data_IF_027192944781
#
_entry.id   IF_027192944781
#
_cell.length_a   1.000
_cell.length_b   1.000
_cell.length_c   1.000
_cell.angle_alpha   90.00
_cell.angle_beta   90.00
_cell.angle_gamma   90.00
#
_symmetry.space_group_name_H-M   'P 1'
#
loop_
_entity.id
_entity.type
_entity.pdbx_description
1 polymer ?
#
# COMPACT_ATOMS: atom_id res chain seq x y z
N UNK A 1 -0.55 18.92 -0.82
CA UNK A 1 -1.52 19.04 -0.74
C UNK A 1 -2.68 19.60 -2.06
N UNK A 2 -1.43 19.85 -2.76
CA UNK A 2 -1.87 20.51 -4.44
C UNK A 2 -2.56 19.60 -5.30
N UNK A 3 -2.24 18.31 -5.01
CA UNK A 3 -3.02 17.20 -6.31
C UNK A 3 -4.27 17.31 -5.26
N UNK A 4 -4.60 16.84 -4.16
CA UNK A 4 -6.34 16.79 -3.69
C UNK A 4 -6.85 17.75 -3.97
N UNK A 5 -6.30 19.12 -4.12
CA UNK A 5 -6.89 20.26 -4.35
C UNK A 5 -7.41 20.32 -5.78
N UNK A 6 -7.05 19.81 -6.77
CA UNK A 6 -7.80 19.87 -8.18
C UNK A 6 -9.06 19.59 -8.33
N UNK A 7 -9.83 20.05 -8.96
CA UNK A 7 -11.48 19.56 -9.05
C UNK A 7 -11.69 18.26 -9.84
N UNK A 8 -10.86 17.50 -10.45
CA UNK A 8 -11.48 16.07 -10.59
C UNK A 8 -10.78 15.55 -9.86
N UNK A 9 -9.58 15.61 -8.24
CA UNK A 9 -9.82 15.01 -7.27
C UNK A 9 -9.82 15.12 -6.29
N UNK A 10 -10.32 16.19 -6.07
CA UNK A 10 -11.15 16.41 -4.85
C UNK A 10 -12.08 15.65 -4.13
N UNK A 11 -13.28 15.09 -5.10
CA UNK A 11 -14.46 14.34 -4.77
C UNK A 11 -13.71 12.86 -4.24
N UNK A 12 -12.82 12.73 -4.64
CA UNK A 12 -12.11 10.97 -4.58
C UNK A 12 -11.20 10.90 -3.58
N UNK A 13 -10.34 12.18 -3.40
CA UNK A 13 -9.16 11.69 -3.06
C UNK A 13 -8.84 12.95 -1.60
N UNK A 14 -8.87 12.40 -0.39
CA UNK A 14 -8.93 12.69 1.19
C UNK A 14 -6.95 12.68 1.63
N UNK A 15 -6.49 13.43 1.96
CA UNK A 15 -5.42 13.34 2.91
C UNK A 15 -5.60 13.88 4.62
N UNK A 16 -5.87 12.76 5.02
CA UNK A 16 -6.15 12.86 6.42
C UNK A 16 -4.81 12.55 7.34
N UNK A 17 -4.64 14.14 7.89
CA UNK A 17 -3.36 14.74 9.05
C UNK A 17 -3.55 13.86 10.18
N UNK A 18 -2.30 14.15 10.83
CA UNK A 18 -2.06 13.58 12.38
C UNK A 18 -2.78 11.99 12.49
N UNK A 19 -1.58 11.04 11.35
CA UNK A 19 -2.78 9.32 11.52
C UNK A 19 -1.92 9.22 12.30
N UNK A 20 -2.57 8.40 13.65
CA UNK A 20 -2.62 7.64 14.92
C UNK A 20 -2.98 6.70 15.00
N UNK A 21 -3.01 6.24 16.14
CA UNK A 21 -4.28 4.62 16.41
C UNK A 21 -5.52 4.73 16.34
N UNK A 22 -5.93 5.76 16.59
CA UNK A 22 -7.16 6.22 16.83
C UNK A 22 -7.99 6.49 15.51
N UNK A 23 -7.38 6.73 14.55
CA UNK A 23 -7.68 7.26 12.77
C UNK A 23 -7.22 5.52 12.44
N UNK A 24 -6.40 4.91 12.52
CA UNK A 24 -6.34 3.54 12.44
C UNK A 24 -7.23 2.86 12.46
N UNK A 25 -7.45 2.75 13.53
CA UNK A 25 -8.87 2.21 13.55
C UNK A 25 -9.71 2.15 12.97
N UNK A 26 -10.42 3.25 12.41
CA UNK A 26 -11.59 3.56 11.65
C UNK A 26 -11.22 3.04 9.92
N UNK A 27 -9.83 3.31 9.97
CA UNK A 27 -9.54 3.06 8.90
C UNK A 27 -9.53 1.85 8.32
N UNK A 28 -8.79 0.82 8.65
CA UNK A 28 -8.74 -0.93 9.18
C UNK A 28 -10.09 -1.06 8.58
N UNK A 29 -11.19 -0.43 9.75
CA UNK A 29 -12.85 -0.74 9.44
C UNK A 29 -13.21 -0.91 8.28
N UNK A 30 -13.26 0.19 7.52
CA UNK A 30 -13.79 1.05 6.30
C UNK A 30 -13.20 0.74 4.86
N UNK A 31 -12.02 0.13 5.38
CA UNK A 31 -11.28 -0.04 4.09
C UNK A 31 -11.40 -0.92 3.05
N UNK A 32 -11.65 -1.14 1.84
CA UNK A 32 -12.04 -2.20 0.64
C UNK A 32 -10.64 -2.84 0.21
N UNK A 33 -9.61 -1.78 0.16
CA UNK A 33 -8.02 -2.28 -0.62
C UNK A 33 -7.13 -1.57 0.65
N UNK A 34 -6.10 -1.96 0.96
CA UNK A 34 -4.75 -1.61 1.41
C UNK A 34 -3.83 -1.72 0.62
N UNK A 35 -3.11 -0.70 0.22
CA UNK A 35 -1.70 -0.13 -0.70
C UNK A 35 -0.84 0.15 0.16
N UNK A 36 0.31 -0.99 -0.52
CA UNK A 36 1.88 -0.47 0.42
C UNK A 36 2.31 -0.80 -0.95
N UNK A 37 3.31 0.41 -1.51
CA UNK A 37 4.59 0.45 -1.99
C UNK A 37 6.08 0.30 -1.55
N UNK A 38 6.46 -0.66 -0.58
CA UNK A 38 8.12 -0.22 -0.44
C UNK A 38 8.98 -1.04 -1.68
N UNK A 39 9.53 0.01 -1.85
CA UNK A 39 10.84 -0.86 -2.20
C UNK A 39 11.37 -1.78 -1.64
N UNK A 40 11.55 -3.09 -2.47
CA UNK A 40 12.40 -3.95 -2.00
C UNK A 40 13.93 -3.90 -2.16
N UNK A 41 14.49 -4.44 -0.78
CA UNK A 41 13.74 -5.10 0.35
C UNK A 41 14.02 -4.31 1.46
N UNK A 42 13.30 -3.71 1.78
CA UNK A 42 13.28 -2.28 2.64
C UNK A 42 12.16 -2.70 4.03
N UNK A 43 11.02 -3.02 3.72
CA UNK A 43 10.03 -3.36 4.29
C UNK A 43 10.37 -4.55 5.29
N UNK A 44 10.78 -4.49 6.33
CA UNK A 44 11.00 -5.70 7.49
C UNK A 44 9.83 -6.41 7.44
N UNK A 45 8.72 -6.01 8.01
CA UNK A 45 7.54 -6.63 8.08
C UNK A 45 5.88 -5.60 7.43
N UNK A 46 5.39 -5.40 8.64
CA UNK A 46 4.32 -4.09 8.23
C UNK A 46 2.90 -4.37 8.86
N UNK A 47 2.62 -4.51 10.02
CA UNK A 47 1.80 -4.84 10.73
C UNK A 47 0.11 -4.53 10.70
N UNK A 48 0.06 -3.50 9.77
CA UNK A 48 -0.57 -2.49 9.00
C UNK A 48 -1.77 -3.36 8.27
N UNK A 49 -1.16 -4.00 7.18
CA UNK A 49 -1.83 -4.59 6.50
C UNK A 49 -2.00 -6.01 7.02
N UNK A 50 -1.61 -6.10 7.97
CA UNK A 50 -2.10 -7.75 8.57
C UNK A 50 -3.48 -7.54 9.04
N UNK A 51 -3.94 -6.16 9.73
CA UNK A 51 -5.12 -5.71 10.77
C UNK A 51 -5.89 -5.69 9.43
N UNK A 52 -5.77 -5.68 8.32
CA UNK A 52 -6.90 -5.02 7.35
C UNK A 52 -7.34 -6.66 6.53
N UNK A 53 -6.53 -7.35 6.73
CA UNK A 53 -7.06 -9.12 5.94
C UNK A 53 -8.26 -9.41 7.21
N UNK A 54 -7.58 -9.34 8.78
CA UNK A 54 -8.47 -9.79 9.82
C UNK A 54 -10.05 -8.91 9.58
N UNK A 55 -10.09 -7.29 9.13
CA UNK A 55 -11.06 -6.77 8.68
C UNK A 55 -12.11 -7.54 7.43
N UNK A 56 -11.69 -7.95 6.79
CA UNK A 56 -12.00 -8.56 5.63
C UNK A 56 -11.90 -7.83 4.36
N UNK A 57 -10.89 -6.60 4.28
CA UNK A 57 -10.25 -6.03 3.60
C UNK A 57 -8.93 -6.70 2.53
N UNK A 58 -8.68 -6.41 1.39
CA UNK A 58 -7.53 -7.17 0.78
C UNK A 58 -6.87 -5.80 -0.09
N UNK A 59 -5.41 -7.12 0.41
CA UNK A 59 -4.04 -5.67 0.01
C UNK A 59 -3.76 -5.68 -1.38
N UNK A 60 -2.97 -4.90 -2.00
CA UNK A 60 -2.10 -4.40 -3.05
C UNK A 60 -1.26 -4.49 -2.64
N UNK A 61 -0.05 -4.92 -2.88
CA UNK A 61 1.38 -4.48 -2.09
C UNK A 61 2.74 -5.50 -2.86
N UNK A 62 3.70 -4.82 -2.86
CA UNK A 62 5.54 -5.32 -3.22
C UNK A 62 5.37 -6.55 -2.16
N UNK A 63 6.02 -7.83 -3.29
CA UNK A 63 6.50 -8.87 -2.26
C UNK A 63 7.13 -8.82 -1.18
N UNK A 64 7.02 -8.31 -0.29
CA UNK A 64 8.21 -7.40 0.78
C UNK A 64 7.68 -7.65 1.66
N UNK A 65 8.47 -7.58 3.19
CA UNK A 65 8.33 -7.86 4.41
C UNK A 65 7.12 -9.32 5.01
N UNK A 66 6.30 -8.44 5.33
CA UNK A 66 5.36 -9.16 5.85
C UNK A 66 4.18 -10.22 4.67
N UNK A 67 3.98 -9.21 3.55
CA UNK A 67 3.08 -9.80 2.63
C UNK A 67 3.65 -10.43 1.58
N UNK A 68 5.25 -11.03 1.60
CA UNK A 68 6.29 -11.80 0.92
C UNK A 68 5.32 -13.36 1.59
N UNK A 69 5.38 -13.12 2.97
CA UNK A 69 4.72 -14.76 3.77
C UNK A 69 3.36 -14.62 3.36
N UNK A 70 2.69 -13.81 3.56
CA UNK A 70 1.00 -13.77 3.27
C UNK A 70 0.08 -13.89 2.20
N UNK A 71 1.11 -13.51 1.10
CA UNK A 71 0.35 -13.21 -0.29
C UNK A 71 -0.14 -14.72 -0.76
N UNK A 72 -1.99 -14.74 -1.63
CA UNK A 72 -2.15 -15.55 -1.77
C UNK A 72 -3.01 -14.57 -2.94
N UNK A 73 -3.31 -15.20 -4.22
CA UNK A 73 -4.78 -14.36 -4.92
C UNK A 73 -5.99 -14.07 -4.66
N UNK A 74 -5.85 -14.89 -3.52
CA UNK A 74 -7.38 -15.08 -3.02
C UNK A 74 -7.59 -13.88 -2.00
N UNK A 75 -6.55 -12.96 -1.37
CA UNK A 75 -6.37 -12.12 -0.45
C UNK A 75 -6.25 -10.54 -1.09
N UNK A 76 -5.78 -10.84 -2.22
CA UNK A 76 -5.02 -9.34 -3.21
C UNK A 76 -4.43 -9.87 -4.06
N UNK A 77 -3.40 -8.79 -4.34
CA UNK A 77 -2.48 -8.57 -5.57
C UNK A 77 -1.22 -8.30 -5.19
N UNK A 78 0.09 -9.08 -6.32
CA UNK A 78 1.12 -8.13 -5.54
C UNK A 78 1.91 -7.61 -6.28
N UNK A 79 2.56 -6.62 -6.41
CA UNK A 79 2.99 -5.56 -7.46
C UNK A 79 4.68 -5.74 -7.38
N UNK A 80 5.34 -5.14 -8.19
CA UNK A 80 6.32 -5.71 -9.02
C UNK A 80 6.54 -7.41 -9.15
N UNK A 81 8.04 -7.18 -9.99
CA UNK A 81 8.80 -8.67 -10.69
C UNK A 81 9.21 -9.54 -9.38
N UNK A 82 9.12 -9.38 -8.31
CA UNK A 82 9.35 -9.52 -7.03
C UNK A 82 11.55 -10.02 -7.23
N UNK A 83 11.60 -8.60 -7.93
CA UNK A 83 13.52 -8.92 -7.55
C UNK A 83 13.76 -7.57 -6.89
N UNK A 84 15.22 -7.17 -6.52
CA UNK A 84 15.99 -6.18 -6.04
C UNK A 84 16.88 -5.21 -6.95
N UNK A 85 16.03 -3.97 -7.19
CA UNK A 85 16.84 -3.03 -8.21
C UNK A 85 17.39 -2.18 -7.89
N UNK A 86 17.61 -2.52 -6.31
CA UNK A 86 18.64 -1.01 -5.53
C UNK A 86 18.41 -0.15 -5.68
N UNK A 87 19.12 0.92 -5.78
CA UNK A 87 18.95 2.46 -5.72
C UNK A 87 18.48 3.15 -7.00
N UNK A 88 18.66 2.17 -8.14
CA UNK A 88 18.38 2.80 -8.90
C UNK A 88 16.92 3.51 -9.84
N UNK A 89 17.00 5.09 -9.66
CA UNK A 89 16.29 6.01 -9.81
C UNK A 89 15.11 5.94 -11.11
N UNK A 90 15.47 5.04 -12.25
CA UNK A 90 14.83 4.48 -13.54
C UNK A 90 14.06 3.55 -13.02
N UNK A 91 14.37 2.74 -11.79
CA UNK A 91 13.01 1.61 -11.52
C UNK A 91 11.74 2.02 -11.25
N UNK A 92 11.52 3.21 -10.68
CA UNK A 92 10.62 3.73 -9.88
C UNK A 92 9.58 4.08 -10.95
N UNK A 93 10.56 4.76 -11.65
CA UNK A 93 9.65 5.41 -13.03
C UNK A 93 9.08 4.83 -13.69
N UNK A 94 9.90 3.14 -14.02
CA UNK A 94 9.14 2.06 -15.09
C UNK A 94 8.27 1.55 -14.35
N UNK A 95 8.30 0.99 -12.99
CA UNK A 95 7.01 0.77 -11.78
C UNK A 95 6.08 1.18 -12.23
N UNK A 96 6.08 2.86 -11.94
CA UNK A 96 4.86 3.72 -11.97
C UNK A 96 3.86 3.79 -13.00
N UNK A 97 4.65 3.11 -14.35
CA UNK A 97 4.08 3.13 -15.99
C UNK A 97 3.44 1.85 -15.87
N UNK A 98 3.66 0.65 -15.44
CA UNK A 98 3.22 -0.72 -15.77
C UNK A 98 1.55 -0.80 -15.31
#
# INVERSE_FOLDING_TARGET
TRFIRRPDARPHVIFLSDYDMELTGHLVQGVDVWLNTPRRPWEASGTSGMKVLVNGGINLSELDGWWAEAYTPDVGWALGDGQEHGEDPAWDAAEAQA
#
